data_IF_075256332345
#
_entry.id   IF_075256332345
#
_cell.length_a   1.000
_cell.length_b   1.000
_cell.length_c   1.000
_cell.angle_alpha   90.00
_cell.angle_beta   90.00
_cell.angle_gamma   90.00
#
_symmetry.space_group_name_H-M   'P 1'
#
loop_
_entity.id
_entity.type
_entity.pdbx_description
1 polymer ?
#
# COMPACT_ATOMS: atom_id res chain seq x y z
N UNK A 1 -9.74 13.38 -10.51
CA UNK A 1 -10.22 12.59 -9.84
C UNK A 1 -10.75 13.91 -8.48
N UNK A 2 -11.91 14.34 -8.63
CA UNK A 2 -12.89 15.23 -7.91
C UNK A 2 -12.40 15.38 -6.01
N UNK A 3 -12.17 16.87 -6.11
CA UNK A 3 -11.81 17.24 -4.91
C UNK A 3 -12.47 16.49 -3.92
N UNK A 4 -14.09 16.55 -3.75
CA UNK A 4 -15.09 15.76 -3.02
C UNK A 4 -14.73 14.29 -2.76
N UNK A 5 -14.20 13.39 -4.07
CA UNK A 5 -13.94 12.10 -3.70
C UNK A 5 -12.88 11.64 -2.28
N UNK A 6 -11.67 12.66 -2.75
CA UNK A 6 -10.34 12.69 -2.16
C UNK A 6 -10.99 13.28 -0.59
N UNK A 7 -12.13 14.26 -0.67
CA UNK A 7 -11.93 14.75 0.55
C UNK A 7 -12.73 13.39 1.85
N UNK A 8 -13.80 13.11 1.43
CA UNK A 8 -14.22 11.81 1.66
C UNK A 8 -13.60 10.46 1.84
N UNK A 9 -13.00 10.60 1.17
CA UNK A 9 -12.10 8.83 1.51
C UNK A 9 -11.08 10.12 3.17
N UNK A 10 -10.71 10.94 2.45
CA UNK A 10 -9.62 11.40 3.98
C UNK A 10 -10.83 11.34 5.54
N UNK A 11 -11.97 11.71 5.24
CA UNK A 11 -13.13 11.33 6.62
C UNK A 11 -13.06 9.83 6.84
N UNK A 12 -13.37 8.94 5.80
CA UNK A 12 -13.64 7.58 5.83
C UNK A 12 -11.93 6.61 6.71
N UNK A 13 -10.91 7.57 6.07
CA UNK A 13 -9.98 6.54 6.56
C UNK A 13 -9.44 7.36 7.89
N UNK A 14 -9.65 8.37 8.40
CA UNK A 14 -9.75 8.80 9.86
C UNK A 14 -11.29 8.48 10.96
N UNK A 15 -11.95 8.22 10.28
CA UNK A 15 -12.98 7.26 10.91
C UNK A 15 -11.95 5.75 11.21
N UNK A 16 -11.78 5.07 10.38
CA UNK A 16 -11.41 3.85 10.83
C UNK A 16 -10.65 3.80 11.35
N UNK A 17 -9.06 5.06 11.70
CA UNK A 17 -8.04 4.81 12.57
C UNK A 17 -8.71 4.98 13.84
N UNK A 18 -10.08 5.96 13.66
CA UNK A 18 -10.40 6.35 15.39
C UNK A 18 -11.11 4.85 15.52
N UNK A 19 -11.63 4.00 15.11
CA UNK A 19 -11.98 2.59 15.02
C UNK A 19 -11.26 1.69 15.77
N UNK A 20 -9.96 1.27 15.05
CA UNK A 20 -9.13 1.04 15.52
C UNK A 20 -8.18 1.06 16.73
N UNK A 21 -8.19 2.60 17.05
CA UNK A 21 -7.20 3.12 18.20
C UNK A 21 -8.39 3.08 19.75
N UNK A 22 -9.77 3.27 19.15
CA UNK A 22 -10.32 2.82 20.38
C UNK A 22 -10.72 1.62 20.70
N UNK A 23 -10.90 0.57 19.61
CA UNK A 23 -10.76 -1.26 20.33
C UNK A 23 -9.37 -1.20 20.94
N UNK A 24 -8.00 -0.58 20.21
CA UNK A 24 -6.79 -0.86 21.01
C UNK A 24 -6.40 -0.45 22.75
N UNK A 25 -7.32 0.85 22.94
CA UNK A 25 -7.45 1.37 24.04
C UNK A 25 -8.31 1.13 25.32
N UNK A 26 -9.44 0.01 24.82
CA UNK A 26 -9.95 -0.99 24.76
C UNK A 26 -9.29 -2.61 25.87
N UNK A 27 -8.64 -2.88 25.10
CA UNK A 27 -7.50 -3.75 26.04
C UNK A 27 -5.94 -3.03 26.25
N UNK A 28 -6.28 -1.66 26.73
CA UNK A 28 -4.99 -1.18 27.05
C UNK A 28 -4.06 -1.83 28.44
N UNK A 29 -2.75 -2.34 28.29
CA UNK A 29 -2.16 -3.12 29.21
C UNK A 29 -2.35 -4.87 28.50
N UNK A 30 -3.18 -4.89 27.96
CA UNK A 30 -3.16 -6.41 27.75
C UNK A 30 -2.71 -6.66 26.06
N UNK A 31 -1.01 -6.80 27.28
CA UNK A 31 -0.06 -7.33 25.64
C UNK A 31 -0.57 -8.62 24.86
N UNK A 32 -0.92 -9.54 25.03
CA UNK A 32 -1.88 -10.54 23.74
C UNK A 32 -2.74 -10.15 23.32
N UNK A 33 -4.10 -9.09 23.82
CA UNK A 33 -5.06 -8.55 23.13
C UNK A 33 -4.66 -7.77 22.25
N UNK A 34 -3.66 -6.60 22.68
CA UNK A 34 -3.28 -5.87 21.56
C UNK A 34 -2.24 -6.70 20.43
N UNK A 35 -1.49 -7.34 20.74
CA UNK A 35 -0.48 -8.02 19.57
C UNK A 35 -2.05 -8.72 18.59
N UNK A 36 -2.91 -9.37 19.27
CA UNK A 36 -3.62 -10.09 18.07
C UNK A 36 -4.50 -8.74 17.35
N UNK A 37 -4.52 -7.82 17.87
CA UNK A 37 -4.94 -6.72 17.04
C UNK A 37 -4.00 -5.88 16.33
N UNK A 38 -3.17 -5.78 16.67
CA UNK A 38 -1.73 -5.86 15.59
C UNK A 38 -1.52 -6.74 14.11
N UNK A 39 -1.63 -7.82 14.44
CA UNK A 39 -1.83 -8.88 13.48
C UNK A 39 -2.79 -8.88 13.09
N UNK A 40 -3.89 -8.09 13.12
CA UNK A 40 -5.66 -8.56 12.00
C UNK A 40 -5.20 -6.82 11.28
N UNK A 41 -4.38 -5.90 11.80
CA UNK A 41 -4.04 -4.78 11.08
C UNK A 41 -3.24 -5.63 9.53
N UNK A 42 -1.90 -6.19 10.39
CA UNK A 42 -1.03 -6.54 9.35
C UNK A 42 -1.71 -7.21 8.81
N UNK A 43 -2.81 -8.20 8.51
CA UNK A 43 -3.33 -8.80 7.60
C UNK A 43 -4.21 -8.63 6.93
N UNK A 44 -4.79 -7.42 7.14
CA UNK A 44 -5.56 -6.54 6.46
C UNK A 44 -5.14 -5.17 5.24
N UNK A 45 -3.96 -4.92 5.56
CA UNK A 45 -2.62 -4.29 4.91
C UNK A 45 -2.27 -5.56 3.98
N UNK A 46 -2.03 -6.46 4.24
CA UNK A 46 -1.30 -7.55 2.99
C UNK A 46 -2.17 -7.78 2.37
N UNK A 47 -3.66 -7.90 2.55
CA UNK A 47 -4.86 -8.44 1.37
C UNK A 47 -5.03 -7.40 0.73
N UNK A 48 -4.98 -6.02 1.42
CA UNK A 48 -5.14 -4.71 0.26
C UNK A 48 -4.18 -4.85 -0.35
N UNK A 49 -2.55 -4.54 0.16
CA UNK A 49 -1.55 -4.41 -1.11
C UNK A 49 -1.39 -5.48 -2.14
N UNK A 50 -1.95 -6.56 -1.55
CA UNK A 50 -1.62 -7.99 -2.78
C UNK A 50 -2.96 -8.14 -3.51
N UNK A 51 -4.23 -8.04 -3.21
CA UNK A 51 -5.26 -8.11 -4.01
C UNK A 51 -5.66 -6.97 -4.49
N UNK A 52 -5.55 -5.33 -3.91
CA UNK A 52 -6.52 -4.43 -4.47
C UNK A 52 -5.33 -3.58 -4.97
N UNK A 53 -4.13 -3.16 -4.41
CA UNK A 53 -2.74 -2.20 -4.57
C UNK A 53 -2.05 -2.76 -6.03
N UNK A 54 -1.39 -3.77 -5.93
CA UNK A 54 -0.57 -4.57 -6.69
C UNK A 54 -1.39 -4.79 -7.66
N UNK A 55 -2.43 -5.26 -8.47
CA UNK A 55 -3.32 -4.93 -9.44
C UNK A 55 -3.86 -3.84 -10.04
N UNK A 56 -3.85 -2.64 -9.42
CA UNK A 56 -3.91 -1.05 -10.01
C UNK A 56 -2.95 -0.76 -10.00
N UNK A 57 -1.61 -1.47 -9.64
CA UNK A 57 -0.07 -0.46 -10.24
C UNK A 57 -0.37 -0.28 -11.68
N UNK A 58 0.27 1.29 -12.18
CA UNK A 58 0.02 1.56 -13.19
C UNK A 58 1.22 0.73 -14.51
N UNK A 59 0.80 0.13 -15.38
CA UNK A 59 1.14 -0.46 -16.25
C UNK A 59 2.30 0.54 -17.47
N UNK A 60 2.27 1.41 -17.64
CA UNK A 60 3.01 2.52 -17.78
C UNK A 60 4.54 2.91 -16.76
N UNK A 61 5.31 3.02 -17.21
CA UNK A 61 7.21 3.45 -16.52
C UNK A 61 6.49 5.29 -16.28
N UNK A 62 5.81 6.08 -16.72
CA UNK A 62 5.72 6.84 -17.13
C UNK A 62 4.59 7.44 -15.53
N UNK A 63 3.61 6.73 -15.43
CA UNK A 63 2.86 6.78 -14.50
C UNK A 63 3.44 6.09 -13.03
N UNK A 64 3.89 4.66 -12.98
CA UNK A 64 4.59 4.87 -12.26
C UNK A 64 5.46 5.76 -11.39
N UNK A 65 6.20 6.09 -12.59
CA UNK A 65 7.09 7.38 -11.66
C UNK A 65 6.41 8.17 -11.31
N UNK A 66 4.91 8.96 -11.63
CA UNK A 66 4.39 9.31 -11.33
C UNK A 66 3.67 9.07 -9.65
N UNK A 67 3.50 7.91 -9.57
CA UNK A 67 3.14 7.57 -8.41
C UNK A 67 4.16 7.22 -6.83
N UNK A 68 5.57 6.76 -7.91
CA UNK A 68 5.86 6.16 -6.72
C UNK A 68 6.90 8.38 -6.06
N UNK A 69 6.98 9.36 -7.36
CA UNK A 69 7.13 10.63 -6.40
C UNK A 69 6.22 11.10 -5.55
N UNK A 70 5.10 10.47 -5.56
CA UNK A 70 3.92 10.80 -5.11
C UNK A 70 4.05 10.52 -3.32
N UNK A 71 4.33 9.08 -3.41
CA UNK A 71 4.72 8.07 -2.40
C UNK A 71 5.99 8.82 -1.58
N UNK A 72 7.25 9.26 -2.27
CA UNK A 72 8.29 9.98 -1.65
C UNK A 72 7.94 11.15 -0.92
N UNK A 73 7.24 11.91 -1.48
CA UNK A 73 6.45 13.67 -1.42
C UNK A 73 5.72 13.37 -0.05
N UNK A 74 4.85 12.61 0.28
CA UNK A 74 4.09 12.61 1.03
C UNK A 74 4.31 11.57 2.65
N UNK A 75 5.12 11.31 2.81
CA UNK A 75 6.16 10.24 3.66
C UNK A 75 5.89 8.64 3.67
N UNK A 76 6.80 8.62 2.81
CA UNK A 76 7.29 7.09 3.01
C UNK A 76 6.49 6.22 2.40
N UNK A 77 6.64 5.03 1.99
CA UNK A 77 6.30 3.22 2.00
C UNK A 77 5.23 2.90 2.68
N UNK A 78 4.00 2.88 2.85
CA UNK A 78 2.81 2.08 3.98
C UNK A 78 4.15 1.49 5.11
N UNK A 79 3.92 2.45 6.71
CA UNK A 79 4.78 1.96 7.03
C UNK A 79 4.32 0.56 7.94
N UNK A 80 4.77 -0.28 6.99
CA UNK A 80 4.51 -2.10 7.73
C UNK A 80 4.96 -3.08 6.86
N UNK A 81 6.43 -3.43 7.60
CA UNK A 81 7.23 -4.09 7.04
C UNK A 81 7.67 -4.49 5.53
N UNK A 82 8.65 -3.83 4.82
CA UNK A 82 9.11 -3.81 3.79
C UNK A 82 9.07 -5.07 3.08
N UNK A 83 7.59 -5.06 2.01
CA UNK A 83 7.83 -5.34 0.62
C UNK A 83 9.44 -4.77 0.29
N UNK A 84 10.23 -5.91 -0.33
CA UNK A 84 11.55 -5.58 -0.65
C UNK A 84 11.48 -4.49 -2.41
N UNK A 85 11.58 -3.53 -2.14
CA UNK A 85 11.52 -2.72 -3.39
C UNK A 85 12.02 -3.62 -4.33
N UNK A 86 13.32 -4.56 -4.18
CA UNK A 86 12.97 -5.99 -5.14
C UNK A 86 11.99 -6.56 -6.05
N UNK A 87 11.02 -6.63 -5.18
CA UNK A 87 10.04 -7.29 -5.80
C UNK A 87 8.93 -6.38 -6.74
N UNK A 88 9.52 -5.32 -6.85
CA UNK A 88 8.86 -4.07 -8.28
C UNK A 88 9.74 -3.62 -8.93
N UNK A 89 11.00 -3.86 -9.11
CA UNK A 89 12.15 -3.97 -9.52
C UNK A 89 12.56 -4.98 -10.50
N UNK A 90 12.21 -6.28 -10.25
CA UNK A 90 12.11 -7.03 -11.14
C UNK A 90 10.82 -7.09 -11.63
N UNK A 91 9.58 -6.76 -11.61
CA UNK A 91 8.72 -6.36 -13.07
C UNK A 91 8.81 -5.37 -13.99
N UNK A 92 10.40 -4.31 -13.69
CA UNK A 92 10.84 -3.27 -14.30
C UNK A 92 11.66 -4.05 -15.46
N UNK A 93 12.29 -5.11 -15.25
CA UNK A 93 13.51 -5.62 -15.65
C UNK A 93 12.92 -6.89 -16.67
N UNK A 94 11.75 -6.92 -16.04
CA UNK A 94 10.67 -8.20 -17.21
C UNK A 94 10.77 -7.20 -18.47
N UNK A 95 9.87 -5.95 -18.24
CA UNK A 95 10.01 -5.42 -19.49
C UNK A 95 10.35 -4.70 -20.82
N UNK A 96 12.02 -5.23 -20.29
CA UNK A 96 12.86 -4.92 -21.36
C UNK A 96 13.73 -6.16 -21.98
N UNK A 97 12.78 -7.41 -21.37
CA UNK A 97 13.61 -8.41 -22.62
C UNK A 97 12.71 -9.14 -23.40
N UNK A 98 11.55 -8.73 -23.07
CA UNK A 98 10.57 -8.79 -24.38
C UNK A 98 10.53 -7.99 -25.84
N UNK A 99 11.53 -7.16 -25.96
CA UNK A 99 11.56 -6.66 -26.91
C UNK A 99 12.87 -6.93 -28.22
N UNK A 100 13.69 -7.57 -27.76
CA UNK A 100 14.66 -8.14 -28.27
C UNK A 100 14.59 -9.78 -29.20
N UNK A 101 13.62 -9.90 -29.31
CA UNK A 101 13.09 -11.13 -30.24
C UNK A 101 12.25 -10.93 -31.54
N UNK A 102 11.56 -9.89 -31.87
CA UNK A 102 11.28 -9.31 -33.34
C UNK A 102 12.04 -8.97 -34.08
N UNK A 103 13.22 -9.74 -34.53
CA UNK A 103 13.74 -9.44 -35.83
C UNK A 103 14.87 -10.92 -36.01
N UNK A 104 13.67 -11.18 -37.81
CA UNK A 104 14.39 -12.29 -38.08
C UNK A 104 15.69 -12.26 -38.90
#
# INVERSE_FOLDING_TARGET
>A
MDHKANQKLTEETEHLKKLVWELAKDYEGDAPALLTILRVVEALHWEIREHLFNPALPETRQELYRLLRNIEENGGWPYIERMKLRSLLLHLEFSDNNEDNREA
#
